data_IF_186576809428
#
_entry.id   IF_186576809428
#
_cell.length_a   1.000
_cell.length_b   1.000
_cell.length_c   1.000
_cell.angle_alpha   90.00
_cell.angle_beta   90.00
_cell.angle_gamma   90.00
#
_symmetry.space_group_name_H-M   'P 1'
#
loop_
_entity.id
_entity.type
_entity.pdbx_description
1 polymer ?
#
# COMPACT_ATOMS: atom_id res chain seq x y z
N UNK A 1 3.38 -36.36 8.62
CA UNK A 1 3.47 -35.24 8.04
C UNK A 1 1.74 -35.08 7.29
N UNK A 2 1.84 -33.97 7.65
CA UNK A 2 0.25 -33.06 7.17
C UNK A 2 -0.16 -32.58 6.56
N UNK A 3 -0.02 -33.73 5.27
CA UNK A 3 -0.66 -34.43 4.01
C UNK A 3 -0.49 -33.02 2.76
N UNK A 4 -0.29 -31.71 3.04
CA UNK A 4 0.06 -30.44 2.71
C UNK A 4 0.70 -30.82 1.00
N UNK A 5 0.35 -30.37 0.07
CA UNK A 5 1.03 -30.43 -1.34
C UNK A 5 1.69 -29.07 -1.44
N UNK A 6 3.11 -29.22 -1.74
CA UNK A 6 3.65 -27.65 -1.84
C UNK A 6 3.25 -27.31 -3.41
N UNK A 7 3.14 -25.99 -3.58
CA UNK A 7 3.21 -25.51 -4.77
C UNK A 7 4.24 -24.60 -5.26
N UNK A 8 5.09 -24.86 -5.64
CA UNK A 8 6.65 -24.41 -6.15
C UNK A 8 5.95 -23.19 -7.04
N UNK A 9 6.67 -22.16 -7.05
CA UNK A 9 7.00 -21.10 -8.52
C UNK A 9 7.47 -21.73 -9.17
N UNK A 10 7.98 -21.49 -10.76
CA UNK A 10 8.81 -21.65 -11.67
C UNK A 10 9.51 -20.57 -11.15
N UNK A 11 11.26 -20.49 -11.78
CA UNK A 11 12.51 -19.50 -11.00
C UNK A 11 11.97 -18.37 -12.23
N UNK A 12 11.87 -17.72 -11.89
CA UNK A 12 11.79 -15.96 -12.75
C UNK A 12 10.24 -15.94 -13.18
N UNK A 13 9.25 -16.71 -12.40
CA UNK A 13 8.17 -16.32 -12.84
C UNK A 13 7.26 -15.94 -11.50
N UNK A 14 7.19 -14.47 -11.24
CA UNK A 14 6.67 -13.51 -10.25
C UNK A 14 4.86 -13.65 -10.53
N UNK A 15 4.67 -14.22 -11.34
CA UNK A 15 3.00 -14.54 -11.53
C UNK A 15 2.38 -15.33 -10.90
N UNK A 16 2.84 -16.23 -10.04
CA UNK A 16 2.37 -17.39 -9.19
C UNK A 16 1.91 -17.08 -7.40
N UNK A 17 3.20 -15.89 -7.16
CA UNK A 17 3.14 -15.36 -6.04
C UNK A 17 3.24 -14.01 -5.55
N UNK A 18 2.27 -13.15 -6.74
CA UNK A 18 2.37 -11.83 -6.54
C UNK A 18 1.66 -11.72 -5.53
N UNK A 19 0.61 -11.44 -5.01
CA UNK A 19 0.21 -11.66 -3.93
C UNK A 19 1.17 -11.65 -2.49
N UNK A 20 2.10 -12.85 -2.24
CA UNK A 20 3.08 -12.67 -1.02
C UNK A 20 4.09 -11.29 -1.32
N UNK A 21 4.44 -10.95 -2.87
CA UNK A 21 5.15 -10.56 -3.04
C UNK A 21 4.63 -9.01 -2.76
N UNK A 22 3.34 -8.48 -3.28
CA UNK A 22 2.62 -6.91 -2.92
C UNK A 22 2.88 -6.92 -1.81
N UNK A 23 2.20 -8.17 -0.82
CA UNK A 23 2.84 -7.84 0.99
C UNK A 23 3.32 -7.28 1.24
N UNK A 24 4.39 -8.19 0.67
CA UNK A 24 5.79 -8.12 1.75
C UNK A 24 6.46 -6.65 1.11
N UNK A 25 6.28 -6.46 0.24
CA UNK A 25 6.44 -4.86 -0.55
C UNK A 25 6.12 -3.96 0.33
N UNK A 26 4.85 -3.98 0.37
CA UNK A 26 3.68 -3.04 1.66
C UNK A 26 4.51 -3.00 2.83
N UNK A 27 4.52 -3.87 3.42
CA UNK A 27 4.90 -4.16 4.62
C UNK A 27 7.05 -3.80 4.82
N UNK A 28 7.56 -3.82 3.95
CA UNK A 28 8.86 -3.62 3.61
C UNK A 28 8.65 -1.53 3.63
N UNK A 29 7.67 -1.00 2.78
CA UNK A 29 7.75 -0.20 3.26
C UNK A 29 7.00 0.64 3.92
N UNK A 30 6.44 0.15 5.02
CA UNK A 30 6.19 0.95 6.48
C UNK A 30 6.90 0.68 6.79
N UNK A 31 7.62 -0.42 7.02
CA UNK A 31 8.95 -0.67 7.98
C UNK A 31 10.10 0.13 7.76
N UNK A 32 10.29 0.48 6.46
CA UNK A 32 11.93 1.53 6.19
C UNK A 32 10.89 2.90 6.38
N UNK A 33 9.90 3.23 6.39
CA UNK A 33 9.34 4.71 7.11
C UNK A 33 9.73 5.23 8.23
N UNK A 34 9.73 3.51 9.51
CA UNK A 34 9.73 3.84 11.15
C UNK A 34 11.52 3.38 10.72
N UNK A 35 12.14 2.65 10.27
CA UNK A 35 13.50 1.91 10.65
C UNK A 35 14.75 2.94 9.89
N UNK A 36 14.60 3.45 8.59
CA UNK A 36 14.99 4.52 7.60
C UNK A 36 14.83 6.03 8.03
N UNK A 37 13.56 6.31 8.20
CA UNK A 37 13.35 7.99 7.85
C UNK A 37 12.57 7.78 9.05
N UNK A 38 12.72 7.16 10.07
CA UNK A 38 11.97 7.52 11.65
C UNK A 38 12.83 8.39 12.52
N UNK A 39 12.57 10.18 12.22
CA UNK A 39 13.43 11.09 12.41
C UNK A 39 12.41 11.45 13.55
N UNK A 40 12.69 10.99 14.91
CA UNK A 40 11.51 11.50 15.92
C UNK A 40 11.57 10.50 17.45
N UNK A 41 11.11 9.37 17.17
CA UNK A 41 10.85 8.58 17.97
C UNK A 41 12.42 8.03 18.25
N UNK A 42 13.69 8.36 18.62
CA UNK A 42 14.81 7.88 19.50
C UNK A 42 14.31 7.91 20.48
N UNK A 43 14.30 7.02 21.22
CA UNK A 43 14.29 6.63 22.81
C UNK A 43 15.82 7.30 23.56
N UNK A 44 15.80 7.66 24.60
CA UNK A 44 16.84 8.36 25.49
C UNK A 44 18.11 8.06 24.53
N UNK A 45 18.29 6.27 24.86
CA UNK A 45 19.14 5.38 24.17
C UNK A 45 19.55 5.55 22.84
N UNK A 46 18.49 6.36 21.78
CA UNK A 46 19.50 6.39 20.03
C UNK A 46 18.86 5.41 19.45
N UNK A 47 18.16 4.75 20.12
CA UNK A 47 17.89 3.31 18.73
C UNK A 47 16.70 3.07 18.04
N UNK A 48 17.27 3.45 16.36
CA UNK A 48 16.19 3.62 15.53
C UNK A 48 15.24 2.16 16.45
N UNK A 49 13.94 2.26 16.21
CA UNK A 49 13.49 0.82 16.78
C UNK A 49 13.24 -0.28 16.05
N UNK A 50 13.58 -1.55 16.57
CA UNK A 50 14.08 -2.34 15.85
C UNK A 50 12.93 -2.80 15.18
N UNK A 51 13.17 -3.28 13.58
CA UNK A 51 11.78 -3.67 12.71
C UNK A 51 11.07 -5.24 13.51
N UNK A 52 11.87 -5.77 14.50
CA UNK A 52 11.56 -6.62 14.96
C UNK A 52 9.98 -6.35 15.78
N UNK A 53 10.38 -4.82 16.51
CA UNK A 53 9.31 -4.68 17.77
C UNK A 53 8.26 -4.30 16.32
N UNK A 54 8.38 -3.41 15.80
CA UNK A 54 7.44 -2.79 14.68
C UNK A 54 6.69 -3.74 14.01
N UNK A 55 7.52 -5.30 13.88
CA UNK A 55 6.41 -6.67 13.05
C UNK A 55 5.01 -6.21 13.38
N UNK A 56 4.51 -6.27 14.91
CA UNK A 56 3.55 -6.42 15.43
C UNK A 56 2.41 -5.48 14.98
N UNK A 57 2.67 -4.13 14.91
CA UNK A 57 2.21 -3.16 14.77
C UNK A 57 1.86 -2.78 13.38
N UNK A 58 2.91 -3.29 12.30
CA UNK A 58 2.54 -3.43 11.01
C UNK A 58 1.71 -4.32 10.43
N UNK A 59 1.75 -5.41 11.06
CA UNK A 59 1.25 -6.48 10.59
C UNK A 59 -0.73 -6.19 11.17
N UNK A 60 -0.59 -5.44 11.98
CA UNK A 60 -2.10 -5.08 12.89
C UNK A 60 -2.68 -3.66 12.10
N UNK A 61 -1.71 -2.86 11.60
CA UNK A 61 -2.52 -2.06 10.50
C UNK A 61 -2.58 -2.33 9.64
N UNK A 62 -1.78 -3.36 9.21
CA UNK A 62 -1.99 -3.98 7.29
C UNK A 62 -3.31 -4.86 7.38
N UNK A 63 -3.75 -5.28 8.65
CA UNK A 63 -4.95 -6.10 8.60
C UNK A 63 -6.25 -5.37 8.44
N UNK A 64 -6.01 -4.19 9.18
CA UNK A 64 -7.32 -2.86 9.80
C UNK A 64 -6.84 -2.30 8.77
N UNK A 65 -6.12 -2.42 7.41
CA UNK A 65 -6.33 -1.23 6.36
C UNK A 65 -6.99 -1.84 5.15
N UNK A 66 -8.26 -1.07 4.75
CA UNK A 66 -8.60 -1.44 3.55
C UNK A 66 -7.90 -1.85 2.33
N UNK A 67 -8.14 -2.90 1.30
CA UNK A 67 -7.22 -3.49 0.14
C UNK A 67 -8.48 -3.10 -0.89
N UNK A 68 -7.72 -2.68 -2.24
CA UNK A 68 -8.40 -1.61 -3.03
C UNK A 68 -9.20 -3.17 -4.23
N UNK A 69 -8.54 -4.57 -3.96
CA UNK A 69 -8.99 -5.34 -4.79
C UNK A 69 -10.30 -5.86 -4.28
N UNK A 70 -10.31 -5.76 -2.68
CA UNK A 70 -11.21 -6.95 -2.10
C UNK A 70 -12.53 -5.37 -1.28
N UNK A 71 -11.99 -4.41 -1.35
CA UNK A 71 -13.15 -3.29 -0.68
C UNK A 71 -13.15 -3.93 1.01
N UNK A 72 -12.11 -4.87 1.52
CA UNK A 72 -12.76 -5.10 2.89
C UNK A 72 -10.91 -4.98 3.45
N UNK A 73 -11.47 -5.11 4.35
CA UNK A 73 -9.71 -5.32 5.39
C UNK A 73 -9.20 -7.54 5.70
N UNK A 74 -7.89 -7.16 5.20
CA UNK A 74 -7.60 -8.86 5.35
C UNK A 74 -7.95 -9.40 6.78
N UNK A 75 -8.27 -8.71 7.76
CA UNK A 75 -8.70 -9.37 9.12
C UNK A 75 -10.20 -9.64 8.73
N UNK A 76 -10.95 -9.17 8.83
CA UNK A 76 -12.54 -9.48 8.17
C UNK A 76 -12.61 -10.31 6.99
N UNK A 77 -11.79 -10.49 6.45
CA UNK A 77 -11.91 -11.51 5.15
C UNK A 77 -11.47 -12.61 5.74
N UNK A 78 -10.21 -12.75 6.47
CA UNK A 78 -9.58 -14.46 7.18
C UNK A 78 -10.05 -14.51 8.43
N UNK A 79 -10.76 -13.53 9.40
CA UNK A 79 -11.03 -14.04 10.64
C UNK A 79 -12.40 -13.76 10.84
N UNK A 80 -12.93 -12.75 10.20
CA UNK A 80 -14.27 -12.43 9.70
C UNK A 80 -14.64 -11.13 11.28
N UNK A 81 -13.31 -10.60 11.26
CA UNK A 81 -13.49 -9.61 12.61
C UNK A 81 -12.38 -8.66 12.53
N UNK A 82 -12.65 -7.02 12.17
CA UNK A 82 -11.45 -6.32 12.79
C UNK A 82 -10.91 -6.11 13.97
N UNK A 83 -9.44 -5.72 14.18
CA UNK A 83 -9.25 -5.65 15.85
C UNK A 83 -9.35 -3.96 15.74
N UNK A 84 -10.36 -4.22 17.12
CA UNK A 84 -10.81 -2.95 17.50
C UNK A 84 -9.44 -1.82 17.85
N UNK A 85 -9.40 -0.67 18.02
CA UNK A 85 -8.63 0.03 18.38
C UNK A 85 -8.93 1.05 19.34
N UNK A 86 -8.24 1.75 20.49
CA UNK A 86 -9.05 2.40 21.57
C UNK A 86 -9.76 3.64 20.79
N UNK A 87 -9.19 4.12 20.22
CA UNK A 87 -9.68 5.53 19.71
C UNK A 87 -11.04 5.28 19.26
N UNK A 88 -11.49 3.76 19.24
CA UNK A 88 -12.73 3.87 18.03
C UNK A 88 -13.71 3.57 19.38
N UNK A 89 -13.22 3.88 20.80
CA UNK A 89 -14.10 2.72 22.00
C UNK A 89 -13.93 4.22 22.90
N UNK A 90 -13.02 5.15 22.58
CA UNK A 90 -12.91 6.17 23.64
C UNK A 90 -14.14 7.30 23.50
N UNK A 91 -15.13 7.03 24.43
CA UNK A 91 -16.28 7.54 24.59
C UNK A 91 -15.79 8.92 24.56
N UNK A 92 -16.75 10.35 24.24
CA UNK A 92 -16.26 11.30 23.59
C UNK A 92 -16.74 11.59 24.63
N UNK A 93 -17.39 11.91 25.86
CA UNK A 93 -17.63 12.24 27.47
C UNK A 93 -16.71 11.37 28.61
N UNK A 94 -15.99 11.18 28.18
CA UNK A 94 -14.76 10.80 29.77
C UNK A 94 -14.31 12.55 30.40
N UNK A 95 -14.97 12.40 31.45
CA UNK A 95 -14.87 13.78 32.17
C UNK A 95 -13.37 13.15 33.00
N UNK A 96 -12.65 12.41 32.77
CA UNK A 96 -11.15 12.38 33.13
C UNK A 96 -10.34 11.86 32.38
N UNK A 97 -9.31 12.24 31.55
CA UNK A 97 -8.35 11.39 30.69
C UNK A 97 -6.95 11.41 30.96
N UNK A 98 -6.70 10.43 31.21
CA UNK A 98 -5.26 9.93 31.70
C UNK A 98 -4.02 10.83 30.89
N UNK A 99 -3.47 11.34 31.33
CA UNK A 99 -2.53 11.90 31.11
C UNK A 99 -1.43 11.15 29.70
N UNK A 100 -1.32 10.48 29.58
CA UNK A 100 -0.92 9.13 28.60
C UNK A 100 -1.72 9.26 27.43
N UNK A 101 -2.97 8.52 27.97
CA UNK A 101 -3.71 8.76 26.96
C UNK A 101 -3.86 10.00 26.10
N UNK A 102 -3.98 11.58 26.61
CA UNK A 102 -4.08 12.80 25.96
C UNK A 102 -2.54 12.57 24.97
N UNK A 103 -1.66 12.84 25.78
CA UNK A 103 0.05 12.34 25.15
C UNK A 103 -0.80 11.74 23.74
N UNK A 104 -0.97 10.53 23.83
CA UNK A 104 -1.20 9.85 22.29
C UNK A 104 -2.18 10.20 21.46
N UNK A 105 -2.98 10.92 22.13
CA UNK A 105 -3.96 11.62 21.00
C UNK A 105 -3.18 12.69 20.24
N UNK A 106 -3.13 13.64 21.22
CA UNK A 106 -1.91 14.47 20.41
C UNK A 106 -0.99 13.94 19.11
N UNK A 107 -0.04 13.16 19.82
CA UNK A 107 1.34 12.26 19.10
C UNK A 107 0.51 12.21 17.76
N UNK A 108 -1.04 10.76 18.35
CA UNK A 108 -1.51 10.75 16.42
C UNK A 108 -2.19 11.45 15.74
N UNK A 109 -2.71 12.71 16.13
CA UNK A 109 -3.44 13.48 15.32
C UNK A 109 -2.17 14.40 14.40
N UNK A 110 -1.16 14.64 15.26
CA UNK A 110 0.10 14.94 14.40
C UNK A 110 0.74 14.10 13.39
N UNK A 111 0.96 13.12 13.87
CA UNK A 111 1.10 11.94 12.88
C UNK A 111 0.41 11.91 11.63
N UNK A 112 -1.61 11.84 12.07
CA UNK A 112 -2.34 11.91 10.75
C UNK A 112 -2.60 13.47 9.99
N UNK A 113 -1.74 13.96 10.57
CA UNK A 113 -1.62 15.43 9.88
C UNK A 113 -0.28 15.87 8.85
N UNK A 114 0.79 14.63 9.28
CA UNK A 114 2.07 14.66 8.61
C UNK A 114 1.76 14.00 7.57
N UNK A 115 1.39 12.26 8.13
CA UNK A 115 1.27 11.79 6.74
C UNK A 115 -0.02 12.35 5.46
N UNK A 116 -0.88 13.19 6.03
CA UNK A 116 -1.69 13.82 4.79
C UNK A 116 -0.92 14.85 4.26
N UNK A 117 0.25 15.69 4.76
CA UNK A 117 0.44 16.89 4.15
C UNK A 117 1.74 15.91 3.55
N UNK A 118 2.32 15.01 3.76
CA UNK A 118 3.44 13.57 2.66
C UNK A 118 2.85 13.34 1.63
N UNK A 119 1.13 12.95 1.22
CA UNK A 119 0.23 12.80 0.74
C UNK A 119 -0.12 13.80 -0.41
N UNK A 120 -0.38 14.74 0.06
CA UNK A 120 -0.62 15.69 -0.88
C UNK A 120 0.44 16.56 -1.92
N UNK A 121 1.81 16.33 -0.87
CA UNK A 121 3.15 16.77 -1.43
C UNK A 121 3.62 16.31 -2.51
N UNK A 122 3.47 14.36 -2.24
CA UNK A 122 3.67 13.16 -3.32
C UNK A 122 2.66 13.63 -4.71
N UNK A 123 1.45 13.47 -4.12
CA UNK A 123 0.94 13.45 -5.49
C UNK A 123 0.95 15.01 -6.57
N UNK A 124 0.77 16.31 -5.62
CA UNK A 124 1.68 17.39 -6.42
C UNK A 124 2.77 17.21 -7.06
N UNK A 125 3.83 16.41 -6.62
CA UNK A 125 5.26 16.32 -7.16
C UNK A 125 4.98 15.67 -8.73
N UNK A 126 4.25 14.44 -8.15
CA UNK A 126 3.97 13.33 -9.35
C UNK A 126 3.34 14.09 -10.15
N UNK A 127 2.03 14.97 -10.16
CA UNK A 127 1.28 15.82 -11.01
C UNK A 127 2.21 16.56 -11.98
N UNK A 128 2.50 17.33 -11.04
CA UNK A 128 3.73 18.81 -12.02
C UNK A 128 4.95 17.58 -12.98
N UNK A 129 5.04 16.74 -12.67
CA UNK A 129 6.50 15.83 -13.37
C UNK A 129 5.71 15.00 -14.86
N UNK A 130 4.20 14.74 -14.68
CA UNK A 130 3.40 13.96 -15.72
C UNK A 130 3.35 15.17 -16.84
N UNK A 131 2.72 16.34 -15.84
CA UNK A 131 2.45 17.60 -17.22
C UNK A 131 3.49 17.87 -17.01
N UNK A 132 4.22 17.95 -16.68
CA UNK A 132 6.22 18.79 -17.98
C UNK A 132 6.56 17.37 -19.17
N UNK A 133 6.07 15.95 -19.00
CA UNK A 133 6.55 15.25 -19.79
C UNK A 133 5.26 15.33 -20.66
N UNK A 134 4.19 14.76 -20.43
CA UNK A 134 2.42 15.11 -21.03
C UNK A 134 2.50 15.77 -22.04
N UNK A 135 2.24 15.53 -23.33
CA UNK A 135 1.50 16.43 -24.35
C UNK A 135 0.75 15.40 -24.62
N UNK A 136 -0.34 15.75 -24.35
CA UNK A 136 -1.87 15.09 -25.15
C UNK A 136 -1.07 15.04 -26.38
N UNK A 137 -1.47 14.16 -27.29
CA UNK A 137 -1.28 14.53 -28.96
C UNK A 137 -3.43 14.74 -29.64
N UNK A 138 -3.08 15.91 -30.47
CA UNK A 138 -4.60 16.21 -30.66
C UNK A 138 -3.98 15.75 -32.38
N UNK A 139 -5.49 14.48 -32.64
CA UNK A 139 -5.16 13.72 -33.88
C UNK A 139 -6.67 14.46 -34.59
N UNK A 140 -6.60 14.59 -35.45
CA UNK A 140 -8.21 15.03 -36.57
C UNK A 140 -8.12 13.55 -37.15
N UNK A 141 -9.34 13.90 -37.80
CA UNK A 141 -9.92 12.65 -38.69
C UNK A 141 -9.31 12.65 -39.71
N UNK A 142 -8.81 11.59 -40.58
CA UNK A 142 -7.96 11.86 -41.72
C UNK A 142 -6.04 11.30 -41.01
N UNK A 143 -5.85 11.41 -40.16
CA UNK A 143 -4.31 11.82 -39.23
C UNK A 143 -3.96 10.25 -39.46
N UNK A 144 -2.53 10.01 -40.16
CA UNK A 144 -2.00 8.85 -40.04
C UNK A 144 -1.24 8.50 -38.68
N UNK A 145 -1.39 7.75 -37.84
CA UNK A 145 -0.52 7.41 -36.57
C UNK A 145 0.29 5.99 -36.60
N UNK A 146 1.20 6.11 -35.81
CA UNK A 146 2.13 4.67 -35.81
C UNK A 146 1.61 4.28 -34.67
N UNK A 147 1.28 2.55 -34.89
CA UNK A 147 0.98 1.74 -33.80
C UNK A 147 1.84 1.13 -33.74
N UNK A 148 2.26 0.79 -32.74
CA UNK A 148 3.52 -0.14 -31.67
C UNK A 148 2.94 -1.60 -32.29
N UNK A 149 3.91 -2.58 -32.97
CA UNK A 149 3.14 -3.77 -33.08
C UNK A 149 3.30 -4.74 -32.35
N UNK A 150 4.43 -3.82 -30.93
CA UNK A 150 5.45 -5.05 -29.99
C UNK A 150 4.06 -5.90 -29.10
N UNK A 151 3.10 -5.54 -29.08
CA UNK A 151 1.90 -6.26 -28.34
C UNK A 151 0.78 -6.78 -29.15
N UNK A 152 0.80 -6.76 -30.41
CA UNK A 152 0.17 -7.07 -31.34
C UNK A 152 -0.12 -8.84 -31.45
N UNK A 153 -0.74 -8.94 -30.99
CA UNK A 153 -0.82 -10.84 -31.17
C UNK A 153 -1.72 -11.27 -32.17
N UNK A 154 -2.33 -9.91 -32.80
CA UNK A 154 -3.63 -10.30 -33.71
C UNK A 154 -3.51 -9.94 -35.36
N UNK A 155 -2.36 -9.70 -35.27
CA UNK A 155 -1.76 -9.06 -36.52
C UNK A 155 -1.80 -10.75 -37.42
N UNK A 156 -1.70 -11.71 -37.28
CA UNK A 156 -1.98 -12.81 -38.29
C UNK A 156 -3.18 -12.87 -37.85
N UNK A 157 -3.98 -12.81 -38.91
CA UNK A 157 -6.03 -13.02 -39.12
C UNK A 157 -6.09 -14.41 -38.97
N UNK A 158 -7.17 -14.51 -38.28
CA UNK A 158 -7.06 -15.99 -37.68
C UNK A 158 -7.88 -16.58 -38.79
N UNK A 159 -7.03 -17.52 -39.04
CA UNK A 159 -7.09 -18.46 -40.04
C UNK A 159 -8.47 -18.88 -40.40
N UNK A 160 -9.94 -18.70 -40.14
CA UNK A 160 -11.29 -19.09 -39.59
C UNK A 160 -11.93 -17.89 -40.63
N UNK A 161 -11.63 -16.71 -41.52
CA UNK A 161 -11.64 -15.81 -41.95
C UNK A 161 -11.67 -15.68 -43.53
N UNK A 162 -11.24 -16.70 -43.90
CA UNK A 162 -11.32 -17.52 -45.47
C UNK A 162 -12.32 -18.88 -45.87
N UNK A 163 -13.35 -18.24 -45.92
CA UNK A 163 -14.67 -18.68 -46.77
C UNK A 163 -15.28 -17.68 -47.55
#
# INVERSE_FOLDING_TARGET
MLGTKLAFSTAYHPQTDGLAERTIQKMEFILRRFCAYGMEYKDHEGYTQDWVNLLTEVHLAYNTSQQSTTGKTPGLVEKGWNTLFPVNHLKKNLLTIHPTAKDFLEMWKRACDTATKCIAEGKEYNKQRWDKSHLEPSFKEGDQVLVSTLNFNNLKQPKKMRD
#
